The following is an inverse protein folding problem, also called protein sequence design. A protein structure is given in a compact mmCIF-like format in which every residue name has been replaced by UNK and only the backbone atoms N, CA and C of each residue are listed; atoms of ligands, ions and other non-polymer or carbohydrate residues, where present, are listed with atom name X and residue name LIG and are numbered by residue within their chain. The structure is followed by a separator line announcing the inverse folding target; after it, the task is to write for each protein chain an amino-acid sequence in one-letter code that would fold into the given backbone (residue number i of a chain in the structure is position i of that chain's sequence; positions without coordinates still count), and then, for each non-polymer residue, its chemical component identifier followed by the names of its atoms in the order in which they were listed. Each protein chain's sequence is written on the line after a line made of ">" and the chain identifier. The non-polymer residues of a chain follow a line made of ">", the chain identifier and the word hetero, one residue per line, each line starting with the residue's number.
data_IF_291657377274
#
_entry.id   IF_291657377274
#
_cell.length_a   1.000
_cell.length_b   1.000
_cell.length_c   1.000
_cell.angle_alpha   90.00
_cell.angle_beta   90.00
_cell.angle_gamma   90.00
#
_symmetry.space_group_name_H-M   'P 1'
#
loop_
_entity.id
_entity.type
_entity.pdbx_description
1 polymer ?
#
# COMPACT_ATOMS: atom_id res chain seq x y z
N UNK A 1 36.80 25.24 53.76
CA UNK A 1 36.89 24.40 52.74
C UNK A 1 35.63 24.56 52.12
N UNK A 2 34.95 25.09 50.74
CA UNK A 2 33.57 25.26 50.50
C UNK A 2 33.70 24.43 49.33
N UNK A 3 32.73 23.28 49.46
CA UNK A 3 32.30 22.62 48.17
C UNK A 3 31.92 22.68 47.22
N UNK A 4 32.05 22.73 45.62
CA UNK A 4 31.31 23.41 44.82
C UNK A 4 29.64 22.93 44.38
N UNK A 5 28.97 23.70 44.53
CA UNK A 5 27.54 23.37 44.06
C UNK A 5 27.61 23.15 43.13
N UNK A 6 27.42 21.63 42.51
CA UNK A 6 27.11 20.81 41.14
C UNK A 6 26.05 21.51 40.78
N UNK A 7 25.47 22.55 39.32
CA UNK A 7 24.53 23.04 38.96
C UNK A 7 24.50 22.11 38.15
N UNK A 8 23.15 21.17 38.57
CA UNK A 8 22.54 20.28 37.87
C UNK A 8 21.97 20.86 36.58
N UNK A 9 22.66 21.13 35.00
CA UNK A 9 22.36 21.20 33.78
C UNK A 9 20.67 20.45 33.95
N UNK A 10 19.71 21.04 33.94
CA UNK A 10 18.39 20.54 33.43
C UNK A 10 18.51 20.47 31.84
N UNK A 11 18.99 19.12 31.51
CA UNK A 11 18.61 18.88 29.98
C UNK A 11 17.25 19.17 29.53
N UNK A 12 17.70 20.53 28.88
CA UNK A 12 16.47 21.10 28.27
C UNK A 12 16.09 20.09 27.74
N UNK A 13 14.90 18.96 27.66
CA UNK A 13 13.66 17.87 26.71
C UNK A 13 13.79 19.13 25.64
N UNK A 14 14.11 18.73 24.63
CA UNK A 14 14.37 19.70 23.18
C UNK A 14 12.65 19.18 23.04
N UNK A 15 11.59 19.83 23.07
CA UNK A 15 10.11 19.76 22.44
C UNK A 15 10.35 19.53 21.16
N UNK A 16 10.56 18.09 20.46
CA UNK A 16 10.88 17.81 19.18
C UNK A 16 10.01 18.56 18.38
N UNK A 17 10.42 19.53 17.51
CA UNK A 17 9.24 19.90 16.41
C UNK A 17 9.28 18.93 15.83
N UNK A 18 7.78 18.37 15.53
CA UNK A 18 7.21 17.69 14.61
C UNK A 18 6.77 17.83 12.88
N UNK A 19 7.26 17.23 12.35
CA UNK A 19 6.85 17.10 10.98
C UNK A 19 5.66 17.25 10.57
N UNK A 20 5.12 18.26 9.72
CA UNK A 20 4.06 18.00 9.09
C UNK A 20 3.92 18.18 7.40
N UNK A 21 3.18 17.27 6.67
CA UNK A 21 3.13 16.85 5.20
C UNK A 21 1.98 17.77 4.53
N UNK A 22 2.55 18.36 3.30
CA UNK A 22 1.40 18.61 2.75
C UNK A 22 0.73 18.34 1.32
N UNK A 23 0.00 17.99 1.39
CA UNK A 23 -0.60 17.33 0.56
C UNK A 23 -1.84 17.87 -0.27
N UNK A 24 -1.60 17.04 -1.91
CA UNK A 24 -2.84 18.47 -2.86
C UNK A 24 -3.65 17.04 -3.64
N UNK A 25 -4.24 16.66 -3.12
CA UNK A 25 -4.77 15.72 -3.91
C UNK A 25 -5.79 15.91 -5.14
N UNK A 26 -6.06 15.18 -6.22
CA UNK A 26 -6.66 15.45 -7.34
C UNK A 26 -8.02 14.84 -6.94
N UNK A 27 -8.01 13.71 -5.92
CA UNK A 27 -9.33 13.19 -5.37
C UNK A 27 -9.72 12.98 -4.49
N UNK A 28 -9.90 13.80 -3.51
CA UNK A 28 -10.20 13.81 -2.16
C UNK A 28 -10.73 12.31 -1.51
N UNK A 29 -11.29 11.70 -2.20
CA UNK A 29 -11.97 10.20 -1.46
C UNK A 29 -10.83 9.23 -2.07
N UNK A 30 -9.49 9.53 -2.35
CA UNK A 30 -8.93 9.18 -2.64
C UNK A 30 -7.31 9.10 -1.16
N UNK A 31 -7.80 10.46 -0.37
CA UNK A 31 -6.76 10.38 0.87
C UNK A 31 -7.64 10.12 2.59
N UNK A 32 -9.10 10.66 1.75
CA UNK A 32 -9.86 10.60 2.82
C UNK A 32 -9.85 9.19 4.10
N UNK A 33 -9.88 8.13 3.27
CA UNK A 33 -9.67 6.79 4.02
C UNK A 33 -8.31 6.80 5.36
N UNK A 34 -7.49 7.32 4.82
CA UNK A 34 -6.41 7.34 5.93
C UNK A 34 -6.41 8.28 6.69
N UNK A 35 -7.03 9.21 6.54
CA UNK A 35 -7.32 10.85 7.53
C UNK A 35 -7.86 10.38 8.58
N UNK A 36 -7.80 10.98 10.20
CA UNK A 36 -8.76 11.22 11.02
C UNK A 36 -9.03 12.57 10.71
N UNK A 37 -10.19 12.79 10.38
CA UNK A 37 -10.91 14.14 10.23
C UNK A 37 -11.67 14.49 11.97
N UNK A 38 -11.71 13.56 12.56
CA UNK A 38 -12.93 13.88 13.70
C UNK A 38 -12.12 13.79 14.93
N UNK A 39 -12.30 14.94 16.04
CA UNK A 39 -11.57 15.25 16.90
C UNK A 39 -12.57 14.28 17.90
N UNK A 40 -12.49 13.27 17.60
CA UNK A 40 -12.85 12.10 18.40
C UNK A 40 -11.90 11.06 18.54
N UNK A 41 -11.92 10.68 19.85
CA UNK A 41 -10.91 9.59 20.90
C UNK A 41 -10.72 8.28 20.26
N UNK A 42 -10.74 8.36 18.76
CA UNK A 42 -10.81 7.17 17.57
C UNK A 42 -9.39 7.03 17.33
N UNK A 43 -8.17 7.44 18.02
CA UNK A 43 -7.22 7.49 17.71
C UNK A 43 -6.21 6.90 16.88
N UNK A 44 -6.71 6.09 15.95
CA UNK A 44 -5.76 5.23 15.07
C UNK A 44 -5.68 5.47 13.41
N UNK A 45 -5.80 6.74 13.36
CA UNK A 45 -5.25 7.65 11.92
C UNK A 45 -4.54 8.76 11.99
N UNK A 46 -4.21 9.36 10.89
CA UNK A 46 -3.32 10.17 10.78
C UNK A 46 -4.06 11.63 10.61
N UNK A 47 -3.73 12.25 12.09
CA UNK A 47 -4.67 13.57 12.05
C UNK A 47 -4.34 14.35 10.79
N UNK A 48 -5.30 14.70 10.48
CA UNK A 48 -5.32 16.20 9.35
C UNK A 48 -5.93 17.08 9.29
N UNK A 49 -5.73 18.59 8.84
CA UNK A 49 -5.90 19.71 8.99
C UNK A 49 -6.72 19.57 6.90
N UNK A 50 -8.15 19.61 6.95
CA UNK A 50 -8.19 20.05 5.55
C UNK A 50 -8.05 22.02 5.20
N UNK A 51 -7.43 22.59 4.11
CA UNK A 51 -7.27 23.54 4.00
C UNK A 51 -8.74 24.06 2.82
N UNK A 52 -9.15 25.32 2.88
CA UNK A 52 -10.07 26.10 2.30
C UNK A 52 -10.03 25.67 0.54
N UNK A 53 -8.95 25.67 0.09
CA UNK A 53 -8.80 24.74 -1.46
C UNK A 53 -8.90 23.62 -1.49
N UNK A 54 -8.86 22.69 -0.42
CA UNK A 54 -9.21 21.25 -0.21
C UNK A 54 -7.57 20.51 -0.16
N UNK A 55 -6.70 21.18 -0.10
CA UNK A 55 -5.46 20.51 -0.08
C UNK A 55 -5.03 20.33 1.79
N UNK A 56 -4.21 19.40 2.21
CA UNK A 56 -4.50 18.84 3.45
C UNK A 56 -3.09 18.81 3.92
N UNK A 57 -2.95 19.60 5.14
CA UNK A 57 -1.87 19.22 6.35
C UNK A 57 -1.73 17.94 7.25
N UNK A 58 -1.02 16.89 6.98
CA UNK A 58 -1.09 15.95 7.62
C UNK A 58 0.25 15.85 8.85
N UNK A 59 -0.48 16.00 10.16
CA UNK A 59 1.10 16.33 11.25
C UNK A 59 1.26 14.76 11.77
N UNK A 60 2.79 14.25 11.34
CA UNK A 60 3.07 12.89 11.43
C UNK A 60 3.59 12.38 12.50
N UNK A 61 3.27 13.53 13.50
CA UNK A 61 4.27 12.88 14.99
C UNK A 61 5.29 12.20 15.33
N UNK A 62 5.69 12.69 14.34
CA UNK A 62 7.38 12.47 14.51
C UNK A 62 8.65 13.39 14.07
N UNK A 63 9.90 13.56 14.72
CA UNK A 63 10.52 14.87 14.84
C UNK A 63 10.75 15.28 13.30
N UNK A 64 10.91 16.16 12.76
CA UNK A 64 11.21 16.93 11.27
C UNK A 64 12.68 16.61 11.33
N UNK A 65 13.28 16.38 11.99
CA UNK A 65 14.82 16.10 12.00
C UNK A 65 15.21 14.75 11.41
N UNK A 66 14.07 13.89 12.13
CA UNK A 66 14.33 12.90 11.43
C UNK A 66 14.48 12.50 9.94
N UNK A 67 13.34 12.88 9.45
CA UNK A 67 13.21 13.09 8.28
C UNK A 67 14.27 13.63 7.12
N UNK A 68 14.66 14.93 7.77
CA UNK A 68 15.50 15.94 7.04
C UNK A 68 17.07 15.13 6.97
N UNK A 69 17.66 14.25 7.96
CA UNK A 69 18.15 13.47 8.01
C UNK A 69 18.13 12.29 7.08
N UNK A 70 17.36 11.60 7.08
CA UNK A 70 17.03 10.77 6.68
C UNK A 70 16.07 10.54 5.37
N UNK A 71 15.93 11.30 4.24
CA UNK A 71 14.92 11.25 3.46
C UNK A 71 13.90 9.92 3.04
N UNK A 72 14.37 8.93 3.45
CA UNK A 72 14.38 7.63 2.92
C UNK A 72 12.84 7.20 4.73
N UNK A 73 12.87 7.61 5.46
CA UNK A 73 11.72 7.92 6.78
C UNK A 73 10.93 8.22 5.88
N UNK A 74 11.09 9.38 4.95
CA UNK A 74 9.90 10.40 4.97
C UNK A 74 9.18 9.23 3.50
N UNK A 75 10.04 8.57 2.89
CA UNK A 75 9.07 7.72 1.61
C UNK A 75 8.66 6.40 1.98
N UNK A 76 9.20 5.79 3.71
CA UNK A 76 8.52 5.05 4.13
C UNK A 76 7.36 5.32 4.57
N UNK A 77 6.95 6.31 5.49
CA UNK A 77 5.45 7.03 5.72
C UNK A 77 4.89 7.37 4.63
N UNK A 78 5.31 7.60 3.67
CA UNK A 78 4.62 8.14 2.22
C UNK A 78 3.95 6.44 1.87
N UNK A 79 4.83 5.98 1.55
CA UNK A 79 4.75 4.15 1.36
C UNK A 79 2.93 3.71 1.87
N UNK A 80 2.71 3.88 3.36
CA UNK A 80 1.29 3.82 4.15
C UNK A 80 0.24 4.16 2.60
N UNK A 81 0.31 4.67 1.97
CA UNK A 81 -0.81 5.46 1.03
C UNK A 81 -0.88 4.37 -0.20
N UNK A 82 0.09 3.39 -0.39
CA UNK A 82 0.38 2.48 -1.18
C UNK A 82 -0.23 3.28 -2.70
N UNK A 83 -1.01 2.62 -3.30
CA UNK A 83 -1.74 2.68 -4.38
C UNK A 83 -2.37 3.91 -4.46
N UNK A 84 -3.08 4.71 -3.45
CA UNK A 84 -3.33 6.09 -3.31
C UNK A 84 -2.40 6.68 -3.86
N UNK A 85 -0.94 6.93 -3.53
CA UNK A 85 -0.58 7.81 -3.62
C UNK A 85 -0.18 8.98 -4.35
N UNK A 86 -0.69 8.07 -6.10
CA UNK A 86 -0.29 8.87 -7.15
C UNK A 86 -1.58 9.94 -7.30
N UNK A 87 -2.70 9.59 -6.67
CA UNK A 87 -3.70 10.27 -6.80
C UNK A 87 -3.91 11.24 -5.87
N UNK A 88 -3.94 11.36 -4.69
CA UNK A 88 -3.21 11.84 -3.03
C UNK A 88 -2.50 13.23 -3.15
N UNK A 89 -1.84 13.41 -4.31
CA UNK A 89 -1.09 14.53 -4.47
C UNK A 89 -0.37 14.64 -6.21
N UNK A 90 -0.91 16.27 -6.83
CA UNK A 90 -0.56 16.49 -7.98
C UNK A 90 0.87 17.29 -8.06
N UNK A 91 1.32 18.12 -7.03
CA UNK A 91 2.42 18.62 -7.74
C UNK A 91 3.86 18.24 -7.73
N UNK A 92 4.53 18.40 -9.01
CA UNK A 92 5.42 17.58 -10.07
C UNK A 92 6.63 17.55 -9.13
N UNK A 93 6.71 18.93 -8.10
CA UNK A 93 7.80 18.29 -7.37
C UNK A 93 7.63 17.30 -5.93
N UNK A 94 6.48 16.97 -5.84
CA UNK A 94 6.70 15.97 -4.56
C UNK A 94 5.59 16.30 -3.50
N UNK A 95 5.95 15.75 -3.05
CA UNK A 95 5.63 16.04 -1.19
C UNK A 95 6.20 17.12 -0.78
N UNK A 96 6.00 18.01 0.41
CA UNK A 96 6.54 18.98 1.04
C UNK A 96 6.56 18.72 2.59
N UNK A 97 7.58 18.37 3.34
CA UNK A 97 7.51 18.04 4.51
C UNK A 97 8.28 19.16 5.20
N UNK A 98 7.62 19.96 6.50
CA UNK A 98 8.30 21.04 6.74
C UNK A 98 8.20 20.46 8.33
N UNK A 99 8.76 21.42 9.58
CA UNK A 99 8.68 21.72 11.03
C UNK A 99 7.55 22.30 11.11
N UNK A 100 6.54 21.76 12.17
CA UNK A 100 5.45 22.84 12.71
C UNK A 100 5.39 23.65 12.94
N UNK A 101 6.59 24.35 13.70
CA UNK A 101 7.20 25.88 13.88
C UNK A 101 7.17 26.82 12.58
N UNK A 102 7.03 26.30 11.11
CA UNK A 102 7.50 26.84 9.78
C UNK A 102 5.68 26.89 9.41
N UNK A 103 4.70 26.51 9.85
CA UNK A 103 3.32 26.30 9.67
C UNK A 103 2.64 27.28 10.14
N UNK A 104 1.99 28.74 9.02
CA UNK A 104 1.57 30.00 8.69
C UNK A 104 0.15 29.99 9.71
N UNK A 105 0.33 30.72 10.47
CA UNK A 105 -0.75 30.67 11.22
C UNK A 105 -2.56 30.68 11.15
N UNK A 106 -2.50 31.08 9.86
CA UNK A 106 -3.91 30.49 9.25
C UNK A 106 -3.84 30.08 7.54
N UNK A 107 -3.54 29.05 7.22
CA UNK A 107 -3.11 28.55 6.05
C UNK A 107 -4.43 28.81 5.26
N UNK A 108 -4.47 29.21 4.19
CA UNK A 108 -5.87 29.43 3.08
C UNK A 108 -5.85 28.80 2.30
N UNK A 109 -4.64 28.06 1.88
CA UNK A 109 -4.49 27.60 0.39
C UNK A 109 -2.93 26.82 0.16
N UNK A 110 -2.61 25.53 -0.63
CA UNK A 110 -1.71 25.13 -0.90
C UNK A 110 -0.56 26.26 -0.78
N UNK A 111 -0.56 27.27 -1.76
CA UNK A 111 0.37 28.09 -2.44
C UNK A 111 0.96 28.96 -0.90
N UNK A 112 -0.22 29.19 0.17
CA UNK A 112 0.27 30.21 1.01
C UNK A 112 1.31 29.38 2.39
N UNK A 113 0.99 27.62 2.36
CA UNK A 113 2.01 27.15 2.79
C UNK A 113 3.24 26.86 2.19
N UNK A 114 2.99 26.68 0.46
CA UNK A 114 4.68 26.04 -0.14
C UNK A 114 5.38 27.52 0.36
N UNK A 115 4.74 28.59 0.37
CA UNK A 115 5.35 30.15 0.37
C UNK A 115 5.85 30.30 1.76
N UNK A 116 5.84 29.69 2.95
CA UNK A 116 5.67 29.98 4.13
C UNK A 116 6.99 28.87 4.60
N UNK A 117 6.88 27.77 4.10
CA UNK A 117 7.54 26.69 4.61
C UNK A 117 8.45 26.06 3.32
N UNK A 118 8.78 26.28 2.32
CA UNK A 118 9.41 25.38 1.21
C UNK A 118 10.89 26.54 1.28
N UNK A 119 11.49 26.80 2.22
CA UNK A 119 12.61 27.75 2.90
C UNK A 119 12.98 26.52 4.04
N UNK A 120 12.51 26.14 4.72
CA UNK A 120 12.49 25.20 5.54
C UNK A 120 12.57 24.02 5.89
N UNK A 121 11.52 23.40 4.52
CA UNK A 121 11.06 22.31 4.36
C UNK A 121 12.07 21.45 3.49
N UNK A 122 11.52 20.76 3.03
CA UNK A 122 12.09 19.09 2.31
C UNK A 122 10.98 19.11 1.32
N UNK A 123 10.84 18.37 0.13
CA UNK A 123 10.85 18.15 -0.62
C UNK A 123 10.76 16.34 -1.27
N UNK A 124 9.88 15.59 -1.27
CA UNK A 124 9.95 14.28 -1.92
C UNK A 124 9.25 14.21 -2.55
N UNK A 125 9.81 13.91 -3.55
CA UNK A 125 9.77 13.56 -5.08
C UNK A 125 8.78 12.13 -4.96
N UNK A 126 7.55 12.23 -5.86
CA UNK A 126 6.51 10.95 -6.03
C UNK A 126 7.47 9.59 -6.68
N UNK A 127 8.27 10.42 -7.64
CA UNK A 127 9.30 9.08 -8.31
C UNK A 127 10.08 8.21 -7.50
N UNK A 128 10.55 9.71 -6.24
CA UNK A 128 11.50 8.22 -5.24
C UNK A 128 10.70 7.39 -4.97
N UNK A 129 9.63 8.00 -4.02
CA UNK A 129 8.76 7.14 -2.95
C UNK A 129 8.47 5.66 -3.94
N UNK A 130 7.79 6.26 -5.19
CA UNK A 130 7.51 4.71 -6.16
C UNK A 130 8.59 3.91 -6.70
N UNK A 131 9.99 4.33 -7.21
CA UNK A 131 11.44 3.68 -7.07
C UNK A 131 11.56 2.67 -6.08
N UNK A 132 11.37 3.40 -5.04
CA UNK A 132 12.18 1.78 -3.96
C UNK A 132 11.29 0.72 -3.73
N UNK A 133 9.72 1.25 -4.38
CA UNK A 133 9.13 -0.06 -3.71
C UNK A 133 9.55 -0.99 -4.87
N UNK A 134 9.53 -1.13 -6.11
CA UNK A 134 10.33 -2.27 -7.14
C UNK A 134 12.24 -2.28 -7.02
N UNK A 135 13.01 -1.65 -6.20
CA UNK A 135 14.15 -2.36 -5.91
C UNK A 135 14.67 -3.37 -4.86
N UNK A 136 13.52 -3.81 -3.97
CA UNK A 136 13.71 -4.22 -3.20
C UNK A 136 13.24 -6.31 -3.36
N UNK A 137 12.68 -6.03 -4.70
CA UNK A 137 12.40 -7.22 -4.72
C UNK A 137 13.49 -8.47 -5.16
N UNK A 138 14.82 -8.08 -5.69
CA UNK A 138 15.84 -8.95 -6.35
C UNK A 138 16.61 -9.34 -5.12
N UNK A 139 16.70 -9.01 -4.06
CA UNK A 139 17.89 -9.39 -3.09
C UNK A 139 17.04 -10.58 -2.26
N UNK A 140 15.34 -10.59 -2.03
CA UNK A 140 14.95 -11.83 -1.30
C UNK A 140 15.35 -13.17 -2.13
N UNK A 141 16.35 -14.18 -1.80
CA UNK A 141 17.39 -15.24 -2.00
C UNK A 141 15.80 -16.23 -3.03
N UNK A 142 16.21 -16.22 -4.07
CA UNK A 142 15.79 -17.73 -4.33
C UNK A 142 15.79 -19.00 -3.30
N UNK A 143 14.34 -19.52 -2.65
CA UNK A 143 14.26 -20.05 -1.79
C UNK A 143 14.87 -21.28 -2.57
N UNK A 144 15.83 -21.61 -2.69
CA UNK A 144 16.33 -23.06 -3.29
C UNK A 144 15.74 -23.88 -3.96
N UNK A 145 16.00 -23.92 -5.47
CA UNK A 145 14.75 -24.90 -6.19
C UNK A 145 14.51 -26.25 -6.04
N UNK A 146 13.98 -26.45 -5.32
CA UNK A 146 13.63 -28.16 -4.46
C UNK A 146 11.97 -27.59 -3.68
N UNK A 147 11.41 -26.68 -3.83
CA UNK A 147 9.98 -26.08 -3.25
C UNK A 147 8.96 -26.16 -4.60
N UNK A 148 9.55 -25.36 -5.86
CA UNK A 148 9.11 -25.52 -7.04
C UNK A 148 9.31 -27.00 -7.90
N UNK A 149 9.75 -27.79 -7.49
CA UNK A 149 10.12 -29.41 -7.55
C UNK A 149 8.85 -30.12 -6.77
N UNK A 150 8.59 -30.14 -5.46
CA UNK A 150 7.03 -30.25 -4.74
C UNK A 150 5.95 -29.90 -5.34
N UNK A 151 6.12 -29.07 -5.80
CA UNK A 151 4.59 -28.18 -6.50
C UNK A 151 4.22 -29.41 -7.41
N UNK A 152 5.23 -29.20 -8.47
CA UNK A 152 4.45 -30.38 -10.07
C UNK A 152 4.51 -31.57 -9.08
N UNK A 153 5.06 -31.74 -8.39
CA UNK A 153 5.29 -33.66 -7.81
C UNK A 153 3.58 -33.72 -7.16
N UNK A 154 3.21 -33.01 -6.43
CA UNK A 154 1.96 -33.13 -5.98
C UNK A 154 1.10 -32.73 -6.58
N UNK A 155 0.85 -31.88 -7.53
CA UNK A 155 -0.18 -31.89 -9.16
C UNK A 155 0.03 -33.58 -10.02
N UNK A 156 1.51 -34.15 -9.97
CA UNK A 156 1.36 -35.15 -10.46
C UNK A 156 0.29 -36.42 -9.96
N UNK A 157 0.56 -36.14 -8.57
CA UNK A 157 -0.32 -37.17 -7.74
C UNK A 157 -1.81 -36.75 -7.39
N UNK A 158 -1.82 -35.29 -7.56
CA UNK A 158 -3.45 -35.07 -8.37
C UNK A 158 -4.15 -35.66 -9.10
N UNK A 159 -3.63 -35.90 -10.25
CA UNK A 159 -4.22 -36.31 -11.28
C UNK A 159 -4.61 -38.34 -11.33
N UNK A 160 -5.75 -38.43 -10.39
CA UNK A 160 -6.58 -39.26 -10.68
C UNK A 160 -7.29 -39.95 -9.38
N UNK A 161 -7.58 -39.21 -8.52
CA UNK A 161 -7.83 -40.08 -6.92
C UNK A 161 -8.41 -38.82 -6.11
N UNK A 162 -9.21 -39.25 -5.59
CA UNK A 162 -9.96 -38.16 -4.29
C UNK A 162 -8.83 -37.55 -3.66
N UNK A 163 -9.32 -36.36 -2.99
CA UNK A 163 -8.00 -35.66 -2.09
C UNK A 163 -8.45 -36.32 -0.53
N UNK A 164 -6.86 -36.43 -0.07
CA UNK A 164 -6.62 -37.12 1.05
C UNK A 164 -6.97 -36.25 1.72
N UNK A 165 -7.94 -36.92 2.84
CA UNK A 165 -8.08 -35.47 3.95
C UNK A 165 -7.21 -35.51 4.70
N UNK A 166 -5.93 -36.50 5.04
CA UNK A 166 -4.41 -36.36 5.36
C UNK A 166 -3.66 -35.30 5.61
N UNK A 167 -3.84 -34.88 4.27
CA UNK A 167 -3.28 -33.77 3.65
C UNK A 167 -3.97 -32.20 3.87
N UNK A 168 -5.32 -32.28 3.60
CA UNK A 168 -6.21 -31.11 4.27
C UNK A 168 -5.72 -30.55 5.84
N UNK A 169 -5.64 -31.82 6.68
CA UNK A 169 -5.00 -31.54 8.11
C UNK A 169 -3.94 -31.13 8.28
N UNK A 170 -2.80 -31.44 7.28
CA UNK A 170 -1.40 -31.16 7.48
C UNK A 170 -0.99 -29.75 6.94
N UNK A 171 -2.05 -29.30 5.94
CA UNK A 171 -2.14 -27.67 5.36
C UNK A 171 -3.01 -26.82 6.30
N UNK A 172 -3.55 -27.11 7.09
CA UNK A 172 -4.33 -26.72 8.18
C UNK A 172 -3.55 -26.59 9.63
N UNK A 173 -2.92 -27.53 9.60
CA UNK A 173 -1.51 -27.73 11.15
C UNK A 173 -0.51 -26.73 10.71
N UNK A 174 -0.22 -26.33 9.25
CA UNK A 174 0.82 -25.39 9.15
C UNK A 174 0.18 -24.01 9.10
N UNK A 175 -0.62 -23.54 8.58
CA UNK A 175 -1.47 -22.39 8.92
C UNK A 175 -1.77 -22.10 10.80
N UNK A 176 -2.34 -22.82 11.52
CA UNK A 176 -2.24 -22.87 13.04
C UNK A 176 -1.29 -22.90 13.85
N UNK A 177 -0.41 -23.87 13.43
CA UNK A 177 1.35 -24.09 13.96
C UNK A 177 2.81 -23.29 13.97
N UNK A 178 2.92 -22.57 12.71
CA UNK A 178 3.43 -21.95 12.71
C UNK A 178 4.11 -20.41 13.40
N UNK A 179 4.29 -20.74 14.56
CA UNK A 179 5.29 -20.03 15.44
C UNK A 179 7.09 -19.97 14.62
N UNK A 180 6.79 -19.84 13.82
CA UNK A 180 8.31 -19.24 12.88
C UNK A 180 8.30 -17.39 12.67
N UNK A 181 9.35 -16.93 13.14
CA UNK A 181 9.57 -15.18 12.82
C UNK A 181 8.74 -15.27 11.45
N UNK A 182 7.50 -15.08 11.33
CA UNK A 182 7.04 -14.12 10.17
C UNK A 182 7.42 -12.79 10.28
N UNK A 183 8.56 -11.90 9.83
CA UNK A 183 8.74 -10.87 9.45
C UNK A 183 7.55 -10.40 8.79
N UNK A 184 6.88 -9.44 9.07
CA UNK A 184 6.21 -8.72 8.44
C UNK A 184 5.47 -8.60 6.70
N UNK A 185 5.03 -10.37 6.96
CA UNK A 185 4.09 -10.49 5.76
C UNK A 185 2.64 -9.42 5.99
N UNK A 186 3.05 -8.42 5.54
CA UNK A 186 2.11 -7.00 5.73
C UNK A 186 0.73 -7.83 5.57
N UNK A 187 -0.35 -6.81 6.20
CA UNK A 187 -1.93 -7.57 5.88
C UNK A 187 -1.92 -7.41 3.89
N UNK A 188 -1.59 -6.44 3.37
CA UNK A 188 -1.67 -6.43 1.88
C UNK A 188 -1.31 -8.11 1.33
N UNK A 189 0.03 -8.68 1.83
CA UNK A 189 0.02 -10.15 0.82
C UNK A 189 -0.88 -10.97 1.58
N UNK A 190 -1.40 -10.67 3.02
CA UNK A 190 -2.69 -11.95 2.63
C UNK A 190 -3.83 -11.97 2.43
N UNK A 191 -3.94 -10.31 2.08
CA UNK A 191 -5.23 -10.09 1.33
C UNK A 191 -5.12 -10.17 -0.19
N UNK A 192 -3.86 -10.32 -0.98
CA UNK A 192 -3.63 -10.99 -2.22
C UNK A 192 -3.17 -12.27 -2.39
N UNK A 193 -3.36 -13.17 -0.88
CA UNK A 193 -3.42 -14.11 -0.83
C UNK A 193 -4.41 -15.30 -0.72
N UNK A 194 -5.39 -14.43 -0.55
CA UNK A 194 -7.04 -14.77 -0.25
C UNK A 194 -7.95 -14.73 -1.65
N UNK A 195 -6.85 -13.45 -2.01
CA UNK A 195 -8.17 -13.27 -3.67
C UNK A 195 -7.58 -14.18 -4.57
N UNK A 196 -6.51 -14.39 -4.36
CA UNK A 196 -5.75 -15.46 -5.30
C UNK A 196 -6.78 -17.07 -4.99
N UNK A 197 -6.47 -17.33 -4.10
CA UNK A 197 -7.25 -18.50 -3.25
C UNK A 197 -8.72 -18.75 -3.62
N UNK A 198 -9.43 -17.20 -3.53
CA UNK A 198 -10.80 -16.95 -3.90
C UNK A 198 -10.96 -17.35 -5.73
N UNK A 199 -9.92 -16.84 -6.27
CA UNK A 199 -9.97 -17.18 -8.01
C UNK A 199 -10.02 -18.62 -8.45
N UNK A 200 -9.12 -19.43 -7.87
CA UNK A 200 -9.08 -20.31 -7.71
C UNK A 200 -10.08 -21.14 -7.31
N UNK A 201 -10.54 -21.44 -6.67
CA UNK A 201 -11.93 -21.77 -6.04
C UNK A 201 -12.74 -21.34 -6.99
N UNK A 202 -13.21 -20.25 -7.43
CA UNK A 202 -14.27 -20.13 -8.70
C UNK A 202 -13.88 -20.48 -9.77
N UNK A 203 -12.66 -20.74 -10.41
CA UNK A 203 -12.26 -21.37 -11.53
C UNK A 203 -12.70 -23.08 -11.61
N UNK A 204 -12.05 -23.46 -10.07
CA UNK A 204 -12.65 -25.19 -10.00
C UNK A 204 -13.84 -25.15 -9.77
N UNK A 205 -15.05 -24.29 -9.44
CA UNK A 205 -16.42 -24.45 -9.23
C UNK A 205 -16.75 -24.25 -10.59
N UNK A 206 -16.18 -23.68 -12.10
CA UNK A 206 -16.56 -23.54 -13.54
C UNK A 206 -16.60 -24.70 -14.16
N UNK A 207 -18.01 -25.80 -14.28
CA UNK A 207 -17.68 -26.53 -15.11
C UNK A 207 -17.08 -26.92 -16.32
N UNK A 208 -16.09 -27.41 -16.87
CA UNK A 208 -15.50 -27.54 -17.96
C UNK A 208 -16.86 -27.16 -18.63
N UNK A 209 -16.40 -25.83 -19.57
CA UNK A 209 -17.57 -25.22 -20.79
C UNK A 209 -17.07 -26.61 -21.89
N UNK A 210 -17.51 -27.88 -21.97
CA UNK A 210 -17.54 -28.92 -23.56
C UNK A 210 -18.83 -27.91 -23.99
N UNK A 211 -17.35 -27.42 -25.42
CA UNK A 211 -17.54 -27.23 -26.18
C UNK A 211 -17.97 -28.66 -27.44
N UNK A 212 -19.09 -28.97 -27.18
CA UNK A 212 -20.11 -30.12 -28.03
C UNK A 212 -19.65 -29.46 -29.85
N UNK A 213 -19.02 -30.13 -30.22
CA UNK A 213 -18.60 -30.03 -32.03
C UNK A 213 -19.54 -30.83 -31.79
N UNK A 214 -20.75 -30.72 -32.35
CA UNK A 214 -21.45 -31.86 -32.97
C UNK A 214 -22.58 -31.28 -34.45
N UNK A 215 -22.43 -32.19 -35.44
CA UNK A 215 -23.49 -32.35 -36.45
C UNK A 215 -23.03 -31.02 -37.60
N UNK A 216 -22.94 -31.37 -38.86
CA UNK A 216 -23.52 -31.50 -39.74
C UNK A 216 -25.32 -31.42 -39.54
N UNK A 217 -25.07 -30.45 -40.45
CA UNK A 217 -27.01 -29.79 -41.74
C UNK A 217 -26.00 -29.60 -42.69
N UNK A 218 -26.44 -31.53 -43.49
CA UNK A 218 -26.49 -31.36 -44.83
C UNK A 218 -27.82 -30.86 -45.29
N UNK A 219 -28.05 -30.12 -45.81
CA UNK A 219 -29.83 -29.77 -46.39
C UNK A 219 -29.03 -28.92 -47.82
N UNK A 220 -29.37 -29.96 -48.71
CA UNK A 220 -29.50 -29.41 -49.83
C UNK A 220 -31.16 -28.55 -50.07
N UNK A 221 -31.27 -27.22 -50.28
CA UNK A 221 -32.25 -26.69 -50.73
C UNK A 221 -32.12 -25.70 -51.82
N UNK A 222 -32.74 -26.45 -52.88
CA UNK A 222 -32.61 -25.83 -54.26
C UNK A 222 -33.14 -24.60 -54.79
N UNK A 223 -31.94 -23.59 -55.65
CA UNK A 223 -32.73 -23.00 -56.61
C UNK A 223 -34.37 -21.50 -56.53
N UNK A 224 -32.60 -20.35 -56.87
CA UNK A 224 -33.49 -18.87 -57.15
C UNK A 224 -34.82 -18.79 -58.48
N UNK A 225 -35.19 -18.03 -58.98
CA UNK A 225 -34.68 -16.46 -58.86
C UNK A 225 -36.06 -15.96 -58.67
N UNK A 226 -36.17 -14.40 -58.35
CA UNK A 226 -36.61 -13.41 -59.04
C UNK A 226 -38.30 -13.29 -58.81
N UNK A 227 -39.02 -12.49 -58.64
CA UNK A 227 -39.40 -10.96 -59.76
C UNK A 227 -39.77 -9.76 -58.64
N UNK A 228 -39.82 -8.70 -59.39
CA UNK A 228 -40.20 -7.42 -59.29
C UNK A 228 -41.76 -7.34 -58.75
N UNK A 229 -41.94 -6.45 -58.20
CA UNK A 229 -43.59 -5.57 -58.27
C UNK A 229 -43.33 -4.06 -57.03
#
# INVERSE_FOLDING_TARGET
>A
MSEPETESETESESESVDAIALFRPRNKAMILPFLDLDDGDNDEGIYAEELPDGSFLLHTFQPYALFAENPTEARTWLAQFGVALPEVHDDPRGFLFFPDDAEPDEPQTYDDVVRAAADDGMWIALGDVIADDEEEEDDFMEPGGQAALDLQQLMGMMGGGAIDPTLLEKLAGQLQGGAGPLGAAGSFEIGQMFEQMQRGLLEAMTPPTTAQKGAIVDDEFEEEPDDDQ
#
